data_IF_493766944726
#
_entry.id   IF_493766944726
#
_cell.length_a   1.000
_cell.length_b   1.000
_cell.length_c   1.000
_cell.angle_alpha   90.00
_cell.angle_beta   90.00
_cell.angle_gamma   90.00
#
_symmetry.space_group_name_H-M   'P 1'
#
loop_
_entity.id
_entity.type
_entity.pdbx_description
1 polymer ?
#
# COMPACT_ATOMS: atom_id res chain seq x y z
N UNK A 1 0.52 7.32 -19.92
CA UNK A 1 -0.49 6.62 -19.69
C UNK A 1 -1.66 6.17 -20.67
N UNK A 2 -1.62 6.65 -21.87
CA UNK A 2 -2.71 6.76 -23.07
C UNK A 2 -2.21 6.65 -23.83
N UNK A 3 -0.92 6.24 -24.50
CA UNK A 3 -0.41 6.46 -26.12
C UNK A 3 0.96 4.97 -26.15
N UNK A 4 0.22 4.11 -24.97
CA UNK A 4 0.88 2.40 -25.35
C UNK A 4 0.41 1.59 -26.56
N UNK A 5 0.67 1.28 -27.86
CA UNK A 5 -0.06 0.64 -28.73
C UNK A 5 -0.22 -0.72 -27.76
N UNK A 6 -1.76 -1.42 -28.53
CA UNK A 6 -2.36 -2.53 -27.79
C UNK A 6 -1.39 -3.74 -28.25
N UNK A 7 -0.75 -4.57 -27.46
CA UNK A 7 0.12 -5.75 -27.80
C UNK A 7 -0.62 -6.67 -28.39
N UNK A 8 -0.93 -7.12 -29.95
CA UNK A 8 -1.39 -7.63 -30.82
C UNK A 8 -1.50 -8.93 -30.16
N UNK A 9 -2.58 -9.91 -30.19
CA UNK A 9 -2.25 -11.78 -29.50
C UNK A 9 -1.59 -12.23 -30.30
N UNK A 10 -0.99 -13.22 -29.49
CA UNK A 10 -0.35 -14.47 -29.83
C UNK A 10 -0.87 -15.27 -31.36
N UNK A 11 -0.13 -15.62 -32.10
CA UNK A 11 -0.89 -16.19 -33.42
C UNK A 11 -1.84 -17.62 -32.56
N UNK A 12 -2.85 -17.83 -33.40
CA UNK A 12 -3.68 -18.92 -32.79
C UNK A 12 -3.12 -20.28 -32.44
N UNK A 13 -3.07 -20.83 -31.61
CA UNK A 13 -2.04 -22.02 -30.35
C UNK A 13 -1.05 -22.02 -30.64
N UNK A 14 -0.12 -20.97 -30.58
CA UNK A 14 1.00 -20.34 -29.87
C UNK A 14 0.59 -20.46 -28.47
N UNK A 15 1.39 -20.44 -27.61
CA UNK A 15 1.34 -19.87 -26.19
C UNK A 15 1.21 -18.59 -25.55
N UNK A 16 0.33 -18.11 -24.82
CA UNK A 16 -0.21 -17.25 -24.57
C UNK A 16 1.34 -16.03 -23.99
N UNK A 17 2.19 -16.53 -23.63
CA UNK A 17 2.86 -16.03 -23.28
C UNK A 17 3.10 -15.47 -21.70
N UNK A 18 1.77 -16.24 -20.76
CA UNK A 18 1.76 -15.76 -19.79
C UNK A 18 2.16 -16.77 -18.47
N UNK A 19 2.76 -16.67 -17.72
CA UNK A 19 3.08 -17.49 -16.43
C UNK A 19 3.17 -16.67 -15.58
N UNK A 20 3.04 -17.29 -14.10
CA UNK A 20 2.61 -16.82 -12.51
C UNK A 20 4.51 -17.05 -12.17
N UNK A 21 4.82 -16.11 -11.88
CA UNK A 21 6.20 -16.20 -10.83
C UNK A 21 6.49 -17.42 -10.31
N UNK A 22 5.35 -17.88 -9.08
CA UNK A 22 5.75 -19.20 -9.12
C UNK A 22 4.63 -20.29 -9.34
N UNK A 23 5.07 -21.06 -10.68
CA UNK A 23 4.22 -21.90 -11.09
C UNK A 23 3.68 -22.87 -11.15
N UNK A 24 4.77 -23.64 -9.80
CA UNK A 24 4.65 -24.74 -9.35
C UNK A 24 4.45 -24.47 -8.45
N UNK A 25 3.92 -23.71 -7.68
CA UNK A 25 3.23 -23.19 -5.86
C UNK A 25 1.52 -23.67 -6.00
N UNK A 26 1.07 -24.14 -4.51
CA UNK A 26 -0.31 -24.52 -4.67
C UNK A 26 -0.91 -23.13 -4.07
N UNK A 27 -2.20 -23.07 -4.43
CA UNK A 27 -2.86 -21.58 -4.54
C UNK A 27 -3.81 -22.00 -3.55
N UNK A 28 -4.58 -21.45 -2.60
CA UNK A 28 -5.28 -21.15 -1.35
C UNK A 28 -5.86 -19.99 -1.43
N UNK A 29 -7.26 -20.01 -1.71
CA UNK A 29 -7.90 -18.87 -2.47
C UNK A 29 -9.11 -18.59 -0.51
N UNK A 30 -9.11 -17.53 0.22
CA UNK A 30 -9.72 -16.71 1.16
C UNK A 30 -10.48 -15.63 0.84
N UNK A 31 -11.47 -15.98 0.28
CA UNK A 31 -12.50 -14.71 0.36
C UNK A 31 -12.49 -13.76 1.13
N UNK A 32 -11.59 -12.41 1.57
CA UNK A 32 -11.86 -12.06 2.69
C UNK A 32 -12.77 -10.79 2.55
N UNK A 33 -12.62 -9.99 1.31
CA UNK A 33 -13.92 -8.43 0.82
C UNK A 33 -14.24 -8.92 -0.25
N UNK A 34 -15.06 -7.66 -0.39
CA UNK A 34 -16.04 -7.92 -1.82
C UNK A 34 -16.51 -6.57 -1.76
N UNK A 35 -16.57 -5.43 -2.86
CA UNK A 35 -17.42 -4.70 -3.73
C UNK A 35 -18.71 -5.14 -3.68
N UNK A 36 -19.17 -6.32 -4.13
CA UNK A 36 -20.30 -6.68 -4.62
C UNK A 36 -20.93 -7.12 -3.32
N UNK A 37 -20.46 -7.03 -2.18
CA UNK A 37 -21.44 -7.40 -1.39
C UNK A 37 -21.27 -6.74 -0.30
N UNK A 38 -22.72 -6.54 0.73
CA UNK A 38 -22.81 -5.51 1.37
C UNK A 38 -23.42 -6.44 2.85
N UNK A 39 -23.05 -5.56 4.31
CA UNK A 39 -23.73 -6.18 5.29
C UNK A 39 -25.24 -6.30 5.36
N UNK A 40 -25.85 -7.03 5.57
CA UNK A 40 -27.74 -7.51 5.18
C UNK A 40 -28.21 -6.17 5.85
N UNK A 41 -28.18 -6.18 7.13
CA UNK A 41 -28.39 -5.55 8.22
C UNK A 41 -26.86 -4.36 9.36
N UNK A 42 -26.47 -3.87 8.38
CA UNK A 42 -25.13 -3.18 9.06
C UNK A 42 -26.00 -2.23 10.69
N UNK A 43 -24.69 -2.09 11.27
CA UNK A 43 -24.62 -1.18 12.98
C UNK A 43 -24.89 0.26 12.13
N UNK A 44 -25.63 0.86 12.59
CA UNK A 44 -25.94 2.51 11.88
C UNK A 44 -24.32 3.33 12.36
N UNK A 45 -23.90 3.17 11.00
CA UNK A 45 -23.01 4.50 10.73
C UNK A 45 -23.29 5.26 11.26
N UNK A 46 -22.22 6.51 11.17
CA UNK A 46 -22.35 7.97 11.42
C UNK A 46 -24.10 8.18 10.15
N UNK A 47 -25.07 8.92 10.76
CA UNK A 47 -26.51 9.27 10.84
C UNK A 47 -25.93 10.09 9.38
N UNK A 48 -24.73 9.96 9.02
CA UNK A 48 -23.98 11.75 8.22
C UNK A 48 -23.73 10.66 7.13
N UNK A 49 -23.47 9.75 7.06
CA UNK A 49 -22.55 8.82 6.33
C UNK A 49 -23.46 7.69 5.15
N UNK A 50 -24.21 7.85 3.88
CA UNK A 50 -24.59 6.84 2.84
C UNK A 50 -23.38 5.87 2.40
N UNK A 51 -22.56 5.82 3.28
CA UNK A 51 -21.45 4.56 2.66
C UNK A 51 -21.99 3.60 3.26
N UNK A 52 -22.52 2.22 2.53
CA UNK A 52 -22.61 1.36 2.53
C UNK A 52 -21.16 0.37 3.07
N UNK A 53 -21.23 -0.25 4.63
CA UNK A 53 -20.18 -0.59 4.70
C UNK A 53 -19.98 -2.29 3.68
N UNK A 54 -19.17 -2.58 2.88
CA UNK A 54 -18.66 -3.10 2.20
C UNK A 54 -18.06 -4.45 2.83
N UNK A 55 -18.52 -5.78 2.16
CA UNK A 55 -17.76 -6.76 2.63
C UNK A 55 -15.91 -7.25 3.31
N UNK A 56 -15.59 -7.30 4.55
CA UNK A 56 -14.23 -7.46 5.09
C UNK A 56 -14.49 -6.17 5.99
N UNK A 57 -13.31 -6.52 7.34
CA UNK A 57 -12.94 -5.73 8.49
C UNK A 57 -12.05 -6.68 8.75
N UNK A 58 -10.86 -5.24 9.51
CA UNK A 58 -10.05 -5.50 9.87
C UNK A 58 -10.29 -6.89 10.90
N UNK A 59 -10.99 -7.57 11.44
CA UNK A 59 -11.52 -8.75 12.60
C UNK A 59 -11.53 -9.65 11.67
N UNK A 60 -12.68 -9.38 10.61
CA UNK A 60 -12.34 -10.40 9.22
C UNK A 60 -10.86 -10.44 8.85
N UNK A 61 -10.29 -9.94 8.56
CA UNK A 61 -8.76 -10.17 8.02
C UNK A 61 -7.63 -10.93 9.14
N UNK A 62 -8.16 -10.56 10.29
CA UNK A 62 -6.89 -11.65 11.47
C UNK A 62 -7.43 -12.70 11.22
N UNK A 63 -8.74 -13.35 11.48
CA UNK A 63 -9.27 -14.27 11.16
C UNK A 63 -8.55 -15.35 9.91
N UNK A 64 -8.84 -14.44 8.66
CA UNK A 64 -8.34 -14.89 7.49
C UNK A 64 -6.90 -14.92 7.54
N UNK A 65 -6.46 -14.56 8.12
CA UNK A 65 -4.61 -14.50 8.34
C UNK A 65 -4.43 -16.04 9.23
N UNK A 66 -5.17 -15.75 10.45
CA UNK A 66 -5.03 -17.20 11.68
C UNK A 66 -5.36 -18.54 10.46
N UNK A 67 -6.64 -18.45 9.88
CA UNK A 67 -7.26 -19.31 9.17
C UNK A 67 -5.75 -20.30 7.89
N UNK A 68 -5.24 -18.64 7.01
CA UNK A 68 -4.61 -19.37 6.12
C UNK A 68 -3.11 -19.94 6.81
N UNK A 69 -3.03 -19.49 7.93
CA UNK A 69 -1.45 -20.14 8.42
C UNK A 69 -1.73 -21.39 9.08
N UNK A 70 -3.09 -21.76 9.61
CA UNK A 70 -3.33 -22.85 10.36
C UNK A 70 -3.70 -23.92 9.22
N UNK A 71 -4.24 -23.72 7.86
CA UNK A 71 -3.96 -24.00 6.58
C UNK A 71 -2.32 -24.73 6.03
N UNK A 72 -1.09 -24.25 6.45
CA UNK A 72 0.16 -24.44 6.41
C UNK A 72 0.66 -23.57 5.28
N UNK A 73 -0.37 -22.30 4.58
CA UNK A 73 0.21 -21.50 4.05
C UNK A 73 1.94 -20.70 4.25
N UNK A 74 3.17 -21.31 3.62
CA UNK A 74 4.06 -20.42 3.35
C UNK A 74 4.63 -19.56 3.11
N UNK A 75 3.34 -18.76 2.49
CA UNK A 75 3.17 -17.36 1.73
C UNK A 75 2.06 -16.72 1.87
N UNK A 76 1.77 -15.97 2.84
CA UNK A 76 0.11 -14.87 2.78
C UNK A 76 0.12 -13.88 2.14
N UNK A 77 -0.33 -13.81 0.56
CA UNK A 77 -0.65 -12.65 -0.13
C UNK A 77 -1.86 -11.47 0.65
N UNK A 78 -1.60 -10.51 0.87
CA UNK A 78 -2.82 -9.77 1.74
C UNK A 78 -2.75 -8.50 0.35
N UNK A 79 -3.60 -8.60 -0.77
CA UNK A 79 -4.14 -7.37 -1.64
C UNK A 79 -5.16 -6.54 -1.33
N UNK A 80 -5.59 -6.33 0.06
CA UNK A 80 -6.75 -5.65 0.52
C UNK A 80 -5.81 -4.74 1.63
N UNK A 81 -6.69 -3.27 1.43
CA UNK A 81 -5.97 -2.42 2.48
C UNK A 81 -6.95 -1.95 2.82
N UNK A 82 -6.79 -1.64 4.65
CA UNK A 82 -7.70 -0.22 5.24
C UNK A 82 -6.65 0.93 5.63
N UNK A 83 -7.74 1.75 5.04
CA UNK A 83 -7.08 3.25 5.24
C UNK A 83 -7.28 3.72 6.28
N UNK A 84 -6.82 3.95 6.99
CA UNK A 84 -7.36 4.78 8.73
C UNK A 84 -6.66 5.96 8.68
N UNK A 85 -7.19 7.25 9.44
CA UNK A 85 -6.43 8.28 9.78
C UNK A 85 -5.33 8.07 10.92
N UNK A 86 -4.14 8.57 11.31
CA UNK A 86 -3.88 8.33 12.31
C UNK A 86 -4.09 8.50 13.58
N UNK A 87 -5.15 9.78 13.48
CA UNK A 87 -5.85 9.67 14.84
C UNK A 87 -7.01 8.57 15.33
N UNK A 88 -7.67 7.46 14.24
CA UNK A 88 -8.16 7.06 14.53
C UNK A 88 -8.21 6.42 15.90
N UNK A 89 -9.25 5.51 16.37
CA UNK A 89 -9.56 4.86 17.75
C UNK A 89 -10.01 3.38 17.01
N UNK A 90 -9.44 2.52 16.15
CA UNK A 90 -9.92 1.69 15.30
C UNK A 90 -8.51 0.74 15.99
N UNK A 91 -9.40 -0.30 16.47
CA UNK A 91 -9.16 -1.24 17.53
C UNK A 91 -7.81 -2.48 16.47
N UNK A 92 -6.84 -2.61 16.41
CA UNK A 92 -6.13 -3.59 15.32
C UNK A 92 -5.33 -4.65 16.11
N UNK A 93 -5.53 -4.52 17.69
CA UNK A 93 -4.71 -5.61 18.45
C UNK A 93 -5.30 -7.26 17.47
N UNK A 94 -5.98 -7.85 17.66
CA UNK A 94 -6.03 -8.88 16.73
C UNK A 94 -6.12 -8.87 15.65
N UNK A 95 -5.66 -7.90 14.97
CA UNK A 95 -5.13 -8.05 13.74
C UNK A 95 -3.74 -8.50 13.76
N UNK A 96 -2.96 -7.43 14.56
CA UNK A 96 -1.45 -7.33 14.67
C UNK A 96 -1.16 -8.73 15.67
N UNK A 97 -1.84 -9.64 16.61
CA UNK A 97 -1.92 -10.60 16.73
C UNK A 97 -1.72 -12.31 16.00
N UNK A 98 -2.69 -12.01 15.02
CA UNK A 98 -2.88 -12.27 14.07
C UNK A 98 -1.90 -12.81 12.80
N UNK A 99 -0.97 -11.09 12.95
CA UNK A 99 -0.10 -11.56 12.05
C UNK A 99 1.09 -11.75 12.61
N UNK A 100 1.54 -11.76 14.09
CA UNK A 100 2.56 -12.31 14.28
C UNK A 100 2.45 -13.54 14.85
N UNK A 101 1.65 -14.34 15.13
CA UNK A 101 1.04 -15.60 15.21
C UNK A 101 1.78 -16.37 13.63
N UNK A 102 1.00 -15.61 12.63
CA UNK A 102 1.03 -15.93 10.98
C UNK A 102 2.85 -15.94 10.79
N UNK A 103 3.44 -15.24 10.87
CA UNK A 103 5.23 -14.86 10.92
C UNK A 103 6.26 -15.50 12.10
N UNK A 104 5.57 -16.07 12.91
CA UNK A 104 6.53 -15.91 14.09
C UNK A 104 6.07 -17.81 14.81
N UNK A 105 4.94 -17.59 14.70
CA UNK A 105 4.50 -18.81 15.46
C UNK A 105 4.46 -20.15 13.88
N UNK A 106 3.06 -19.31 12.78
CA UNK A 106 3.75 -20.92 11.74
C UNK A 106 4.38 -20.47 10.69
N UNK A 107 5.39 -19.28 11.15
CA UNK A 107 6.63 -19.40 9.65
C UNK A 107 6.31 -18.87 8.66
N UNK A 108 5.34 -18.20 8.29
CA UNK A 108 4.68 -18.01 7.08
C UNK A 108 4.96 -16.53 6.56
N UNK A 109 5.54 -16.19 5.39
CA UNK A 109 5.87 -14.87 4.90
C UNK A 109 5.12 -14.30 4.78
N UNK A 110 4.71 -12.93 5.05
CA UNK A 110 3.24 -11.92 4.82
C UNK A 110 3.80 -10.97 3.95
N UNK A 111 3.00 -11.11 3.08
CA UNK A 111 3.34 -9.74 2.07
C UNK A 111 1.73 -9.09 1.62
N UNK A 112 1.71 -7.60 1.94
CA UNK A 112 0.56 -6.58 1.64
C UNK A 112 0.71 -6.08 1.10
N UNK A 113 -0.46 -5.23 -0.10
CA UNK A 113 0.01 -3.82 -0.57
C UNK A 113 -0.40 -2.73 0.17
N UNK A 114 0.49 -2.05 -0.30
CA UNK A 114 0.75 -0.50 0.18
C UNK A 114 -0.79 0.29 0.71
N UNK A 115 -1.45 0.03 -0.39
CA UNK A 115 -2.59 0.87 -0.79
C UNK A 115 -2.57 1.54 -1.84
N UNK A 116 -3.94 1.79 -2.36
CA UNK A 116 -3.84 2.64 -3.46
C UNK A 116 -4.33 4.54 -3.40
N UNK A 117 -3.46 5.50 -3.69
CA UNK A 117 -3.69 6.61 -3.02
C UNK A 117 -5.41 7.35 -3.89
N UNK A 118 -6.24 7.44 -3.63
CA UNK A 118 -7.64 7.86 -3.55
C UNK A 118 -8.38 6.75 -3.58
N UNK A 119 -7.97 5.64 -2.90
CA UNK A 119 -9.26 4.65 -2.76
C UNK A 119 -9.16 3.97 -1.27
N UNK A 120 -10.61 4.20 -1.33
CA UNK A 120 -10.98 3.38 0.08
C UNK A 120 -10.61 4.30 1.64
N UNK A 121 -10.42 5.35 1.09
CA UNK A 121 -9.53 6.58 2.24
C UNK A 121 -8.15 6.65 2.42
N UNK A 122 -7.29 5.82 1.53
CA UNK A 122 -5.72 6.30 1.37
C UNK A 122 -5.23 7.20 0.65
N UNK A 123 -4.10 7.79 1.06
CA UNK A 123 -3.73 8.85 1.10
C UNK A 123 -2.23 8.60 0.80
N UNK A 124 -1.60 9.76 0.23
CA UNK A 124 -0.02 9.46 0.71
C UNK A 124 0.76 10.07 1.85
N UNK A 125 1.14 9.81 2.77
CA UNK A 125 2.70 9.97 3.96
C UNK A 125 3.20 10.98 3.66
N UNK A 126 3.74 11.92 4.24
CA UNK A 126 4.96 12.36 4.02
C UNK A 126 6.25 11.41 3.74
N UNK A 127 7.08 12.11 2.49
CA UNK A 127 8.36 11.01 2.27
C UNK A 127 9.54 10.88 3.28
N UNK A 128 9.85 12.28 3.65
CA UNK A 128 10.95 12.18 5.21
C UNK A 128 10.86 13.63 5.11
N UNK A 129 11.19 13.87 6.48
CA UNK A 129 11.27 15.15 7.11
C UNK A 129 12.97 15.31 7.71
N UNK A 130 13.68 16.50 6.71
CA UNK A 130 15.39 16.83 6.71
C UNK A 130 15.67 17.66 8.25
N UNK A 131 14.50 17.53 9.06
CA UNK A 131 14.57 18.48 10.43
C UNK A 131 14.56 17.39 11.28
N UNK A 132 14.28 16.25 11.07
CA UNK A 132 14.00 15.32 11.71
C UNK A 132 14.94 14.32 11.36
N UNK A 133 16.26 13.91 11.67
CA UNK A 133 16.97 12.88 10.67
C UNK A 133 17.13 11.97 11.76
N UNK A 134 16.48 11.70 13.19
CA UNK A 134 16.39 10.72 13.94
C UNK A 134 14.78 9.82 13.87
N UNK A 135 14.22 10.53 12.64
CA UNK A 135 13.42 9.85 12.34
C UNK A 135 13.40 9.33 10.75
N UNK A 136 14.12 8.80 10.42
CA UNK A 136 14.97 8.36 8.43
C UNK A 136 13.61 8.07 7.90
N UNK A 137 12.20 7.81 8.58
CA UNK A 137 11.16 7.03 8.10
C UNK A 137 9.82 8.14 7.86
N UNK A 138 9.90 8.71 9.03
CA UNK A 138 8.72 9.91 9.07
C UNK A 138 7.51 9.12 9.93
N UNK A 139 8.01 8.48 10.56
CA UNK A 139 6.67 7.87 11.07
C UNK A 139 5.79 9.11 12.41
N UNK A 140 6.13 9.78 12.65
CA UNK A 140 5.74 10.89 13.65
C UNK A 140 4.69 11.70 12.64
N UNK A 141 4.60 12.07 11.22
CA UNK A 141 4.28 12.57 10.36
C UNK A 141 2.88 11.94 10.10
N UNK A 142 2.78 10.48 10.39
CA UNK A 142 2.27 9.91 9.41
C UNK A 142 0.40 10.15 9.41
N UNK A 143 -0.35 10.51 8.26
CA UNK A 143 -1.44 10.85 8.75
C UNK A 143 -2.52 10.10 8.36
N UNK A 144 -2.31 8.83 7.64
CA UNK A 144 -3.57 7.75 7.20
C UNK A 144 -2.20 6.58 7.29
N UNK A 145 -2.92 5.54 8.05
CA UNK A 145 -2.23 4.29 8.23
C UNK A 145 -2.97 3.15 7.52
N UNK A 146 -1.85 2.46 6.74
CA UNK A 146 -2.45 1.07 5.95
C UNK A 146 -1.96 0.22 6.76
N UNK A 147 -3.24 -0.28 6.70
CA UNK A 147 -3.60 -2.20 7.38
C UNK A 147 -4.02 -2.98 6.48
N UNK A 148 -3.03 -4.19 6.41
CA UNK A 148 -1.94 -4.43 7.52
C UNK A 148 -0.63 -3.67 7.43
N UNK A 149 -0.42 -3.42 6.78
CA UNK A 149 1.56 -2.42 5.79
C UNK A 149 1.66 -2.32 7.17
N UNK A 150 1.47 -1.72 8.03
CA UNK A 150 1.94 -0.71 9.10
C UNK A 150 2.66 -1.44 9.77
N UNK A 151 1.93 -2.78 10.41
CA UNK A 151 2.67 -3.66 10.72
C UNK A 151 4.01 -4.57 10.43
N UNK A 152 5.06 -3.53 10.14
CA UNK A 152 6.23 -3.92 9.21
C UNK A 152 7.44 -4.53 9.41
N UNK A 153 7.34 -4.99 11.09
CA UNK A 153 8.06 -5.74 11.46
C UNK A 153 7.69 -7.35 10.73
N UNK A 154 6.56 -7.24 10.23
CA UNK A 154 5.86 -8.95 10.07
C UNK A 154 5.70 -9.11 8.84
N UNK A 155 5.07 -7.50 8.29
CA UNK A 155 4.40 -7.87 6.92
C UNK A 155 5.51 -7.33 5.93
N UNK A 156 5.63 -7.79 4.92
CA UNK A 156 6.57 -7.15 3.85
C UNK A 156 5.57 -6.42 2.98
N UNK A 157 5.30 -4.89 3.04
CA UNK A 157 4.57 -4.31 2.55
C UNK A 157 5.16 -3.86 1.21
N UNK A 158 4.53 -3.88 0.13
CA UNK A 158 4.87 -3.61 -1.32
C UNK A 158 3.94 -2.24 -2.23
N UNK A 159 5.00 -1.68 -2.22
CA UNK A 159 4.67 -0.22 -3.48
C UNK A 159 4.58 -0.90 -4.72
N UNK A 160 4.09 0.43 -5.73
CA UNK A 160 4.18 0.09 -6.65
C UNK A 160 4.58 0.69 -7.64
N UNK A 161 5.32 0.27 -9.02
CA UNK A 161 5.87 0.57 -9.80
C UNK A 161 5.81 0.15 -11.46
N UNK A 162 5.92 1.42 -12.62
CA UNK A 162 5.20 0.90 -13.45
C UNK A 162 6.62 0.24 -14.73
N UNK A 163 6.13 0.03 -15.57
CA UNK A 163 7.33 -0.79 -16.58
C UNK A 163 8.46 -0.18 -16.51
N UNK A 164 9.00 1.29 -16.10
CA UNK A 164 10.21 1.75 -16.20
C UNK A 164 10.83 1.36 -15.05
N UNK A 165 9.98 0.41 -13.99
CA UNK A 165 10.31 1.01 -12.49
C UNK A 165 10.23 1.80 -11.89
N UNK A 166 9.72 3.09 -11.98
CA UNK A 166 9.46 4.46 -11.23
C UNK A 166 8.35 4.46 -10.24
N UNK A 167 8.31 4.51 -9.80
CA UNK A 167 7.17 4.52 -8.41
C UNK A 167 5.44 5.26 -8.85
N UNK A 168 5.00 4.55 -8.83
CA UNK A 168 3.35 5.32 -9.75
C UNK A 168 2.81 6.25 -8.40
N UNK A 169 2.30 7.17 -8.87
CA UNK A 169 1.54 8.23 -8.34
C UNK A 169 0.39 7.31 -6.95
N UNK A 170 0.12 7.00 -7.57
CA UNK A 170 -0.80 6.19 -7.00
C UNK A 170 -0.25 5.25 -5.76
N UNK A 171 0.88 4.96 -6.08
CA UNK A 171 0.82 3.55 -4.89
C UNK A 171 0.98 4.44 -3.38
N UNK A 172 0.23 4.18 -2.10
CA UNK A 172 0.28 4.95 -0.98
C UNK A 172 1.63 5.10 -0.54
N UNK A 173 2.46 6.27 -0.33
CA UNK A 173 3.98 6.00 0.97
C UNK A 173 3.35 5.75 2.21
N UNK A 174 4.40 5.21 2.85
CA UNK A 174 4.64 5.02 4.13
C UNK A 174 5.20 4.81 4.79
N UNK A 175 6.14 4.87 6.14
CA UNK A 175 7.46 4.78 6.58
C UNK A 175 7.62 3.13 6.53
N UNK A 176 6.73 2.11 6.86
CA UNK A 176 5.93 0.68 6.54
C UNK A 176 6.45 0.08 5.36
N UNK A 177 6.40 0.94 4.19
CA UNK A 177 6.73 0.22 2.85
C UNK A 177 8.50 -0.43 2.37
N UNK A 178 8.55 -1.73 2.44
CA UNK A 178 9.36 -2.12 2.42
C UNK A 178 10.34 -2.64 1.23
N UNK A 179 9.37 -2.76 0.12
CA UNK A 179 9.95 -3.07 -1.28
C UNK A 179 8.66 -2.60 -2.15
N UNK A 180 8.92 -2.64 -3.73
CA UNK A 180 8.36 -2.53 -4.82
C UNK A 180 8.20 -3.60 -5.71
N UNK A 181 7.10 -3.51 -6.56
CA UNK A 181 6.92 -4.33 -7.77
C UNK A 181 6.10 -4.14 -8.74
N UNK A 182 6.25 -4.74 -10.12
CA UNK A 182 5.19 -3.96 -10.58
C UNK A 182 3.42 -3.62 -10.47
N UNK A 183 2.78 -2.61 -11.00
CA UNK A 183 1.68 -2.15 -10.54
C UNK A 183 0.68 -1.73 -11.38
N UNK A 184 1.42 -1.56 -12.71
CA UNK A 184 0.67 -1.21 -14.38
C UNK A 184 0.81 -2.06 -15.48
N UNK A 185 0.07 -2.23 -16.14
CA UNK A 185 0.11 -2.78 -17.18
C UNK A 185 0.28 -4.51 -16.71
N UNK A 186 -0.74 -4.70 -16.23
CA UNK A 186 -0.33 -5.98 -15.66
C UNK A 186 -1.86 -7.16 -16.80
N UNK A 187 -0.83 -8.10 -16.95
CA UNK A 187 -1.83 -9.70 -17.41
C UNK A 187 -1.85 -10.60 -16.25
N UNK A 188 -2.88 -11.30 -16.55
CA UNK A 188 -3.18 -12.27 -15.37
C UNK A 188 -4.08 -13.36 -16.50
N UNK A 189 -4.89 -14.79 -15.18
CA UNK A 189 -5.97 -15.22 -16.27
C UNK A 189 -7.50 -14.49 -16.04
N UNK A 190 -7.97 -14.88 -16.85
CA UNK A 190 -9.92 -14.45 -16.66
C UNK A 190 -9.99 -15.46 -15.40
N UNK A 191 -11.27 -15.22 -14.60
CA UNK A 191 -12.08 -16.45 -13.89
C UNK A 191 -12.98 -17.30 -14.74
N UNK A 192 -13.17 -17.12 -16.17
CA UNK A 192 -14.30 -17.58 -16.41
C UNK A 192 -13.87 -18.68 -17.63
N UNK A 193 -12.27 -18.65 -17.69
CA UNK A 193 -12.15 -19.46 -19.12
C UNK A 193 -10.59 -19.33 -19.40
N UNK A 194 -9.89 -18.83 -18.08
CA UNK A 194 -8.37 -19.22 -17.49
C UNK A 194 -7.65 -18.30 -18.87
N UNK A 195 -7.80 -17.45 -19.75
CA UNK A 195 -7.23 -17.13 -20.94
C UNK A 195 -6.53 -15.52 -20.46
N UNK A 196 -5.71 -15.10 -21.02
CA UNK A 196 -4.93 -14.17 -20.64
C UNK A 196 -5.94 -12.79 -20.87
N UNK A 197 -5.98 -12.12 -19.70
CA UNK A 197 -6.69 -10.40 -19.62
C UNK A 197 -5.59 -9.97 -19.14
N UNK A 198 -5.90 -8.27 -19.39
CA UNK A 198 -5.24 -7.17 -18.95
C UNK A 198 -6.16 -6.08 -18.56
N UNK A 199 -7.24 -5.79 -18.51
CA UNK A 199 -8.16 -4.98 -18.29
C UNK A 199 -9.23 -5.32 -17.85
N UNK A 200 -10.46 -4.88 -16.85
CA UNK A 200 -11.75 -4.99 -16.46
C UNK A 200 -12.57 -4.05 -18.15
N UNK A 201 -13.60 -5.04 -18.23
CA UNK A 201 -14.27 -4.28 -19.20
C UNK A 201 -14.83 -3.15 -18.75
N UNK A 202 -15.77 -2.01 -19.50
CA UNK A 202 -15.99 -0.69 -19.47
C UNK A 202 -17.17 -0.73 -17.84
N UNK A 203 -17.24 0.08 -17.40
CA UNK A 203 -18.25 -0.25 -15.89
C UNK A 203 -19.93 0.56 -16.80
N UNK A 204 -19.72 1.38 -18.17
CA UNK A 204 -20.90 1.99 -18.71
C UNK A 204 -20.60 2.01 -20.39
N UNK A 205 -21.55 1.88 -21.17
CA UNK A 205 -21.20 1.23 -22.72
C UNK A 205 -20.78 2.89 -23.03
N UNK A 206 -19.30 2.74 -24.16
CA UNK A 206 -18.77 3.67 -24.61
C UNK A 206 -17.56 4.23 -24.08
N UNK A 207 -17.47 3.77 -22.88
CA UNK A 207 -16.20 3.44 -22.11
C UNK A 207 -14.81 2.36 -22.52
N UNK A 208 -13.62 3.10 -22.26
CA UNK A 208 -12.51 2.07 -22.77
C UNK A 208 -12.27 1.37 -21.32
N UNK A 209 -12.32 -0.24 -21.91
CA UNK A 209 -11.54 -1.15 -20.53
C UNK A 209 -10.34 -0.35 -19.67
N UNK A 210 -10.75 -0.52 -18.54
CA UNK A 210 -9.70 0.21 -17.31
C UNK A 210 -8.84 -0.95 -17.55
N UNK A 211 -7.19 -0.70 -17.66
CA UNK A 211 -6.06 -1.36 -17.80
C UNK A 211 -5.97 -2.18 -15.51
N UNK A 212 -5.72 -3.34 -16.11
CA UNK A 212 -4.97 -3.65 -14.77
C UNK A 212 -4.26 -2.45 -13.87
N UNK A 213 -4.37 -1.85 -12.76
CA UNK A 213 -3.37 -1.15 -12.13
C UNK A 213 -3.71 -1.64 -10.20
N UNK A 214 -2.48 -1.24 -9.72
CA UNK A 214 -2.63 -1.27 -8.00
C UNK A 214 -1.85 -2.07 -7.59
N UNK A 215 -1.26 -1.95 -6.34
CA UNK A 215 -0.40 -2.35 -5.35
C UNK A 215 -0.50 -3.79 -4.60
N UNK A 216 -1.58 -4.11 -4.99
CA UNK A 216 -2.66 -5.56 -5.03
C UNK A 216 -1.39 -6.23 -5.83
N UNK A 217 -1.58 -6.17 -7.27
CA UNK A 217 -0.53 -7.09 -8.00
C UNK A 217 0.85 -6.82 -7.80
N UNK A 218 1.26 -5.97 -7.31
CA UNK A 218 3.02 -5.88 -6.86
C UNK A 218 2.93 -6.61 -5.79
N UNK A 219 1.70 -7.21 -4.98
CA UNK A 219 2.30 -8.10 -3.58
C UNK A 219 1.93 -9.13 -4.05
N UNK A 220 1.37 -9.79 -5.28
CA UNK A 220 1.42 -11.08 -5.59
C UNK A 220 2.60 -11.17 -6.79
N UNK A 221 3.12 -10.16 -7.08
CA UNK A 221 4.75 -10.33 -7.83
C UNK A 221 5.25 -10.65 -6.64
N UNK A 222 5.73 -10.19 -5.76
CA UNK A 222 6.13 -10.21 -4.23
C UNK A 222 6.32 -11.65 -3.68
N UNK A 223 5.26 -11.91 -3.63
CA UNK A 223 4.44 -13.22 -2.99
C UNK A 223 5.12 -14.58 -3.74
N UNK A 224 5.44 -14.40 -5.44
CA UNK A 224 5.62 -14.92 -5.77
C UNK A 224 7.20 -15.07 -5.92
N UNK A 225 7.79 -14.43 -5.67
CA UNK A 225 9.13 -14.36 -5.19
C UNK A 225 9.47 -14.87 -4.61
N UNK A 226 8.56 -14.58 -2.98
CA UNK A 226 8.76 -15.32 -1.96
C UNK A 226 8.66 -16.68 -1.44
N UNK A 227 7.93 -17.15 -2.23
CA UNK A 227 7.73 -18.78 -2.74
C UNK A 227 8.57 -19.22 -3.25
N UNK A 228 9.14 -18.39 -4.63
CA UNK A 228 10.61 -18.75 -5.18
C UNK A 228 11.54 -19.09 -4.05
N UNK A 229 11.93 -17.60 -3.50
CA UNK A 229 13.14 -18.29 -2.42
C UNK A 229 13.23 -19.22 -1.13
N UNK A 230 11.79 -19.60 -1.13
CA UNK A 230 11.22 -20.58 -0.04
C UNK A 230 11.53 -22.26 -0.38
N UNK A 231 11.21 -22.10 -1.95
CA UNK A 231 11.49 -23.57 -2.82
C UNK A 231 12.58 -23.76 -3.03
N UNK A 232 13.97 -22.75 -3.13
CA UNK A 232 15.00 -22.75 -3.36
C UNK A 232 16.02 -22.87 -1.85
N UNK A 233 15.58 -21.99 -0.75
CA UNK A 233 16.25 -22.32 0.71
C UNK A 233 15.14 -21.94 1.73
N UNK A 234 14.83 -23.81 1.53
CA UNK A 234 13.70 -24.45 3.00
C UNK A 234 14.10 -24.14 4.24
N UNK A 235 15.30 -23.66 4.84
CA UNK A 235 15.96 -23.56 5.77
C UNK A 235 15.23 -22.53 6.06
N UNK A 236 15.21 -20.91 5.85
CA UNK A 236 15.16 -20.11 6.08
C UNK A 236 14.03 -19.96 6.18
N UNK A 237 13.23 -18.91 7.87
CA UNK A 237 12.43 -18.41 8.15
C UNK A 237 11.74 -17.27 7.66
N UNK A 238 10.31 -17.11 8.11
CA UNK A 238 9.59 -15.98 7.34
C UNK A 238 10.07 -14.77 7.25
N UNK A 239 11.40 -14.27 8.24
CA UNK A 239 11.59 -13.04 8.68
C UNK A 239 13.14 -13.01 7.40
N UNK A 240 13.40 -14.48 7.73
CA UNK A 240 14.95 -14.36 7.02
C UNK A 240 14.69 -14.45 5.26
N UNK A 241 13.32 -14.39 5.01
CA UNK A 241 12.93 -14.62 3.13
C UNK A 241 12.62 -12.94 2.86
N UNK A 242 12.02 -12.68 3.70
CA UNK A 242 11.81 -10.87 3.97
C UNK A 242 13.03 -10.06 3.77
N UNK A 243 14.06 -10.13 4.54
CA UNK A 243 15.46 -9.39 4.41
C UNK A 243 15.95 -9.90 3.51
N UNK A 244 15.84 -11.37 3.01
CA UNK A 244 16.62 -11.69 1.52
C UNK A 244 16.12 -10.64 0.26
N UNK A 245 15.06 -10.41 0.15
CA UNK A 245 14.24 -10.03 -0.70
C UNK A 245 14.31 -8.78 -0.87
N UNK A 246 14.36 -8.18 0.63
CA UNK A 246 14.75 -6.62 0.76
C UNK A 246 16.32 -6.16 0.30
N UNK A 247 16.85 -7.01 1.00
CA UNK A 247 18.33 -6.93 0.36
C UNK A 247 19.08 -7.35 -1.13
N UNK A 248 18.21 -8.27 -1.83
CA UNK A 248 18.67 -7.70 -2.85
C UNK A 248 17.86 -6.96 -4.17
N UNK A 249 17.07 -6.14 -3.48
CA UNK A 249 16.15 -5.33 -4.05
C UNK A 249 17.07 -4.34 -5.15
N UNK A 250 16.01 -3.53 -6.14
CA UNK A 250 16.78 -2.45 -6.71
C UNK A 250 16.52 -1.43 -5.76
N UNK A 251 17.90 -0.85 -5.13
CA UNK A 251 17.26 0.35 -4.06
C UNK A 251 17.54 1.69 -4.77
N UNK A 252 16.49 2.83 -4.22
CA UNK A 252 16.36 4.28 -4.94
C UNK A 252 17.49 4.54 -4.61
N UNK A 253 18.13 6.11 -4.63
CA UNK A 253 18.95 6.90 -4.56
C UNK A 253 19.59 7.07 -3.15
N UNK A 254 18.18 6.97 -2.43
CA UNK A 254 18.98 7.27 -0.86
C UNK A 254 18.71 5.97 0.05
N UNK A 255 18.77 4.62 -0.94
CA UNK A 255 19.09 3.78 0.17
C UNK A 255 17.33 2.57 0.49
N UNK A 256 16.55 3.81 0.81
CA UNK A 256 15.35 3.37 1.57
C UNK A 256 14.61 4.81 1.24
N UNK A 257 13.22 4.77 0.93
CA UNK A 257 12.31 5.89 0.82
C UNK A 257 10.76 5.01 0.97
N UNK A 258 10.11 6.09 1.17
CA UNK A 258 8.45 5.98 1.48
C UNK A 258 7.75 5.42 0.22
N UNK A 259 7.97 5.43 -0.38
CA UNK A 259 7.19 5.22 -1.57
C UNK A 259 7.78 3.76 -2.29
N UNK A 260 8.89 2.73 -2.25
CA UNK A 260 9.39 2.06 -2.93
C UNK A 260 10.41 0.57 -2.03
N UNK A 261 10.07 1.86 -0.91
CA UNK A 261 11.41 1.11 0.78
C UNK A 261 12.66 0.58 -0.16
N UNK A 262 12.92 -0.24 0.10
CA UNK A 262 14.69 -0.90 -0.29
C UNK A 262 14.54 -1.21 -1.81
N UNK A 263 13.36 -0.73 -2.49
CA UNK A 263 13.19 -1.00 -4.40
C UNK A 263 12.62 -1.91 -4.69
N UNK A 264 12.50 -1.92 -6.05
CA UNK A 264 11.98 -2.88 -6.92
C UNK A 264 12.76 -4.28 -6.55
N UNK A 265 11.82 -5.09 -6.53
CA UNK A 265 12.10 -6.61 -6.55
C UNK A 265 13.03 -7.06 -7.62
N UNK A 266 14.20 -7.93 -7.01
CA UNK A 266 14.68 -8.46 -8.31
C UNK A 266 14.62 -10.24 -7.86
N UNK A 267 13.88 -10.92 -8.69
CA UNK A 267 13.59 -12.17 -8.13
C UNK A 267 14.94 -13.23 -8.58
N UNK A 268 16.15 -12.67 -9.55
CA UNK A 268 17.25 -13.45 -9.89
C UNK A 268 18.33 -12.72 -8.62
N UNK A 269 18.48 -12.09 -8.58
CA UNK A 269 19.48 -11.80 -7.49
C UNK A 269 18.56 -11.85 -6.01
N UNK A 270 17.72 -12.42 -5.15
CA UNK A 270 17.08 -13.13 -4.53
C UNK A 270 17.39 -14.11 -4.71
N UNK A 271 17.26 -15.36 -5.76
CA UNK A 271 17.27 -16.15 -6.02
C UNK A 271 18.96 -16.98 -6.15
N UNK A 272 20.18 -15.68 -6.03
CA UNK A 272 21.19 -16.38 -6.91
C UNK A 272 22.05 -15.64 -5.49
N UNK A 273 22.73 -14.03 -4.68
CA UNK A 273 23.02 -13.35 -4.43
C UNK A 273 23.46 -13.96 -2.46
N UNK A 274 24.57 -14.26 -2.17
CA UNK A 274 24.72 -14.81 -1.36
C UNK A 274 24.44 -13.83 0.09
N UNK A 275 23.82 -13.27 0.69
CA UNK A 275 22.70 -13.05 1.28
C UNK A 275 22.87 -13.33 3.14
N UNK A 276 23.37 -12.64 3.93
CA UNK A 276 23.57 -13.18 5.28
C UNK A 276 21.94 -13.35 5.70
N UNK A 277 21.90 -14.34 6.39
CA UNK A 277 20.43 -14.62 6.71
C UNK A 277 19.78 -13.58 7.62
N UNK A 278 20.77 -12.73 8.42
CA UNK A 278 19.87 -12.18 9.29
C UNK A 278 19.49 -12.89 10.33
N UNK A 279 18.57 -12.19 11.22
CA UNK A 279 17.83 -12.97 12.50
C UNK A 279 16.99 -13.85 12.31
N UNK A 280 16.64 -15.29 12.59
CA UNK A 280 15.10 -15.49 12.64
C UNK A 280 13.86 -15.64 13.09
N UNK A 281 13.73 -14.53 13.57
CA UNK A 281 12.81 -13.71 14.10
C UNK A 281 12.46 -12.49 13.74
N UNK A 282 11.26 -11.66 13.76
CA UNK A 282 11.45 -10.67 13.57
C UNK A 282 11.61 -10.14 15.11
N UNK A 283 11.88 -8.38 15.65
CA UNK A 283 11.82 -7.98 16.98
C UNK A 283 10.18 -8.51 17.48
N UNK A 284 10.27 -8.94 18.69
CA UNK A 284 8.94 -9.30 19.32
C UNK A 284 7.67 -8.38 19.73
N UNK A 285 6.36 -8.80 20.56
CA UNK A 285 5.56 -8.05 19.78
C UNK A 285 5.78 -6.25 20.43
N UNK A 286 5.79 -5.58 19.48
CA UNK A 286 6.33 -3.83 20.10
C UNK A 286 4.51 -2.92 20.51
N UNK A 287 4.48 -2.50 21.02
CA UNK A 287 3.22 -1.08 21.06
C UNK A 287 4.31 -0.23 20.37
N UNK A 288 3.60 0.16 19.04
CA UNK A 288 3.69 1.66 18.48
C UNK A 288 3.09 2.62 18.58
N UNK A 289 3.11 3.58 19.57
CA UNK A 289 2.12 4.89 19.76
C UNK A 289 2.34 5.98 18.52
N UNK A 290 1.44 6.03 17.15
CA UNK A 290 1.40 7.33 16.66
C UNK A 290 0.92 8.21 17.51
N UNK A 291 1.29 9.41 17.52
CA UNK A 291 0.62 10.59 18.02
C UNK A 291 0.60 11.49 16.60
N UNK A 292 -0.42 11.87 16.29
CA UNK A 292 -0.72 12.39 14.88
C UNK A 292 -0.05 13.99 15.47
N UNK A 293 0.64 14.12 14.49
CA UNK A 293 1.44 15.90 13.98
C UNK A 293 0.09 16.41 14.18
N UNK A 294 1.00 17.75 15.45
CA UNK A 294 0.29 18.83 15.65
C UNK A 294 -0.36 19.95 14.78
N UNK A 295 -1.54 20.01 14.87
CA UNK A 295 -2.44 21.22 13.67
C UNK A 295 -1.24 22.18 13.68
N UNK A 296 -1.46 22.50 12.24
CA UNK A 296 -0.63 23.25 11.87
C UNK A 296 -1.13 24.87 12.39
N UNK A 297 0.09 25.69 12.93
CA UNK A 297 -0.91 26.91 13.56
C UNK A 297 -1.74 27.77 12.50
N UNK A 298 -2.28 28.33 13.47
CA UNK A 298 -3.53 28.90 12.48
C UNK A 298 -2.79 30.07 11.67
N UNK A 299 -3.62 30.47 10.58
CA UNK A 299 -3.03 31.38 9.57
C UNK A 299 -2.15 32.54 10.26
N UNK A 300 -1.10 33.13 9.76
CA UNK A 300 -0.42 34.72 10.76
C UNK A 300 -1.11 35.80 9.67
N UNK A 301 -2.17 36.12 9.92
CA UNK A 301 -3.23 36.80 9.63
C UNK A 301 -3.09 38.88 10.12
N UNK A 302 -1.35 38.56 10.80
CA UNK A 302 -1.15 39.80 10.78
C UNK A 302 -0.50 40.88 10.15
N UNK A 303 -0.76 40.32 8.94
CA UNK A 303 0.07 40.86 7.77
C UNK A 303 -1.45 41.05 6.97
N UNK A 304 -2.05 40.75 6.63
CA UNK A 304 -3.21 40.89 5.86
C UNK A 304 -4.11 42.38 6.99
N UNK A 305 -3.81 42.14 8.07
CA UNK A 305 -5.11 43.21 9.43
C UNK A 305 -4.19 44.38 8.76
N UNK A 306 -3.06 44.27 9.03
CA UNK A 306 -1.80 45.46 8.61
C UNK A 306 -2.63 45.99 7.24
N UNK A 307 -2.28 46.00 6.54
CA UNK A 307 -2.90 46.04 4.98
C UNK A 307 -4.19 46.63 4.57
N UNK A 308 -5.20 45.43 5.38
CA UNK A 308 -6.61 46.43 5.72
C UNK A 308 -6.78 47.45 6.58
N UNK A 309 -5.92 47.83 7.10
CA UNK A 309 -6.05 48.66 8.73
C UNK A 309 -5.43 49.96 7.78
N UNK A 310 -4.15 49.65 7.10
CA UNK A 310 -3.84 51.15 5.30
C UNK A 310 -4.97 51.40 4.93
N UNK A 311 -5.46 50.18 3.82
CA UNK A 311 -6.08 50.97 3.26
C UNK A 311 -7.65 51.80 3.60
N UNK A 312 -8.03 51.01 4.73
CA UNK A 312 -9.34 51.84 5.45
C UNK A 312 -8.44 53.39 5.72
N UNK A 313 -7.32 53.65 6.06
CA UNK A 313 -6.94 55.07 6.61
C UNK A 313 -6.55 56.00 5.19
N UNK A 314 -6.20 55.37 4.13
CA UNK A 314 -6.01 55.82 2.84
C UNK A 314 -7.68 56.11 2.35
N UNK A 315 -8.48 55.15 2.51
CA UNK A 315 -9.89 55.41 2.21
C UNK A 315 -10.41 56.65 2.88
N UNK A 316 -10.31 56.41 4.46
CA UNK A 316 -10.70 56.97 5.01
C UNK A 316 -10.41 58.72 4.54
N UNK A 317 -8.90 59.18 4.52
CA UNK A 317 -8.18 60.39 4.34
C UNK A 317 -9.02 60.62 3.19
N UNK A 318 -8.77 60.05 1.87
CA UNK A 318 -9.56 60.70 0.68
C UNK A 318 -11.15 61.00 0.85
N UNK A 319 -11.64 60.09 1.59
CA UNK A 319 -12.93 60.90 1.74
C UNK A 319 -13.05 62.02 2.73
N UNK A 320 -12.26 62.13 3.73
CA UNK A 320 -11.89 63.69 4.30
C UNK A 320 -11.90 64.37 3.49
N UNK A 321 -11.16 64.72 3.11
CA UNK A 321 -10.83 65.41 1.90
C UNK A 321 -11.25 65.42 0.62
N UNK A 322 -12.14 65.21 0.21
CA UNK A 322 -13.32 65.39 -0.19
C UNK A 322 -14.06 65.56 0.08
N UNK A 323 -14.77 65.40 1.32
CA UNK A 323 -15.77 66.29 2.08
C UNK A 323 -15.43 67.61 1.93
N UNK A 324 -14.21 67.90 3.02
CA UNK A 324 -13.61 69.15 3.11
C UNK A 324 -13.30 70.11 2.13
N UNK A 325 -13.52 69.81 0.34
CA UNK A 325 -13.51 70.76 -0.29
C UNK A 325 -14.70 70.93 -1.02
N UNK A 326 -15.77 70.81 0.08
CA UNK A 326 -17.04 71.24 -0.54
C UNK A 326 -17.59 72.15 0.33
#
# INVERSE_FOLDING_TARGET
TEDEPAVPPPPPGAPDGVVGVAPHATVISIRQSSRAFEQVNPAPADPNSDEKVKAGTLNTLARAVVHAANMGAKVINISVTSCLPAESSTDQRALGAALWYAATVKDAVIVAAAGNDGEGGCDNNPMYDPLNPSDPRDWHQVKIISSPSWFSDYVLSVGGVDATGAAIDKSMSGPWVGVAGPATHIMGLSPQGGGPVNAYPPSRPGEKNMPFWGTSFSAAYVSGVAALVRAKYPELTAHQVINRIVQSAHNPPAGVDNKVGYGLVDPVAALTFNIPPGDRLPPGAQSRVITPAAPPPPPDHRARNIALGFLGAVVAGVLAVAVGMR
#
